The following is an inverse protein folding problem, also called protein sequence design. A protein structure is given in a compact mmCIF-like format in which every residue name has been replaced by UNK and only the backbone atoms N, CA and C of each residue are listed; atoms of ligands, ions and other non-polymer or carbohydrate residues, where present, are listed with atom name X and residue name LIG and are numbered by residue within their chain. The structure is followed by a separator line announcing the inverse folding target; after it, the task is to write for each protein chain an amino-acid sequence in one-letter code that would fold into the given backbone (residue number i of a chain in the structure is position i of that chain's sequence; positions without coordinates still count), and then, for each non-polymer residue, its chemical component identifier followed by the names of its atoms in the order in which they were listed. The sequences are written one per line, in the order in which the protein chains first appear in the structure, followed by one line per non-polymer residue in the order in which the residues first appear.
data_IF_252498529889
#
_entry.id   IF_252498529889
#
_cell.length_a   1.000
_cell.length_b   1.000
_cell.length_c   1.000
_cell.angle_alpha   90.00
_cell.angle_beta   90.00
_cell.angle_gamma   90.00
#
_symmetry.space_group_name_H-M   'P 1'
#
loop_
_entity.id
_entity.type
_entity.pdbx_description
1 polymer ?
#
# COMPACT_ATOMS: atom_id res chain seq x y z
N UNK A 1 53.24 -29.66 -19.57
CA UNK A 1 54.01 -28.64 -19.37
C UNK A 1 53.41 -27.00 -19.58
N UNK A 2 53.97 -26.32 -18.69
CA UNK A 2 53.94 -25.28 -18.33
C UNK A 2 54.40 -24.10 -19.83
N UNK A 3 54.53 -22.93 -20.09
CA UNK A 3 54.24 -21.95 -18.85
C UNK A 3 53.42 -20.44 -19.49
N UNK A 4 53.45 -19.63 -17.81
CA UNK A 4 53.21 -18.26 -17.88
C UNK A 4 53.66 -17.41 -18.40
N UNK A 5 53.43 -16.38 -18.35
CA UNK A 5 53.66 -14.89 -17.97
C UNK A 5 53.26 -13.77 -18.56
N UNK A 6 52.98 -12.64 -17.89
CA UNK A 6 53.22 -11.31 -18.14
C UNK A 6 52.69 -10.09 -19.38
N UNK A 7 51.50 -9.29 -19.24
CA UNK A 7 51.51 -8.20 -19.85
C UNK A 7 51.68 -6.86 -18.82
N UNK A 8 52.58 -6.16 -19.33
CA UNK A 8 52.90 -5.41 -18.31
C UNK A 8 52.07 -3.51 -17.80
N UNK A 9 52.41 -3.10 -16.85
CA UNK A 9 52.18 -1.69 -16.56
C UNK A 9 52.41 -0.84 -17.05
N UNK A 10 52.09 0.69 -17.15
CA UNK A 10 52.89 2.21 -17.30
C UNK A 10 52.99 2.49 -18.19
N UNK A 11 53.46 4.12 -18.53
CA UNK A 11 53.20 4.95 -17.36
C UNK A 11 52.90 6.45 -18.15
N UNK A 12 52.45 7.44 -17.06
CA UNK A 12 51.64 8.72 -16.73
C UNK A 12 53.19 9.30 -17.92
N UNK A 13 53.17 10.35 -18.62
CA UNK A 13 53.79 11.61 -18.29
C UNK A 13 53.66 12.92 -19.20
N UNK A 14 53.57 13.97 -18.30
CA UNK A 14 53.36 15.30 -18.99
C UNK A 14 54.33 15.90 -20.20
N UNK A 15 54.17 16.99 -20.98
CA UNK A 15 54.67 17.59 -21.45
C UNK A 15 53.94 18.22 -22.84
N UNK A 16 54.01 19.92 -23.05
CA UNK A 16 54.96 20.54 -23.19
C UNK A 16 54.56 21.65 -23.53
N UNK A 17 55.07 22.67 -23.23
CA UNK A 17 55.33 24.59 -23.58
C UNK A 17 54.42 24.79 -24.39
N UNK A 18 54.37 26.32 -24.26
CA UNK A 18 54.36 27.61 -24.41
C UNK A 18 54.27 28.04 -26.45
N UNK A 19 53.46 28.72 -26.79
CA UNK A 19 54.25 29.81 -27.41
C UNK A 19 53.52 31.44 -27.23
N UNK A 20 54.09 32.38 -27.05
CA UNK A 20 54.00 33.93 -26.76
C UNK A 20 53.29 34.66 -28.38
N UNK A 21 52.04 35.36 -28.70
CA UNK A 21 52.03 36.06 -29.82
C UNK A 21 50.98 37.40 -29.10
N UNK A 22 51.40 38.78 -29.12
CA UNK A 22 50.97 39.74 -29.01
C UNK A 22 49.73 40.11 -29.39
N UNK A 23 49.07 40.76 -28.94
CA UNK A 23 48.49 42.38 -29.41
C UNK A 23 46.99 42.55 -30.00
N UNK A 24 46.32 42.42 -29.83
CA UNK A 24 45.16 43.52 -30.11
C UNK A 24 43.93 43.10 -30.46
N UNK A 25 42.83 44.24 -29.43
CA UNK A 25 41.78 45.16 -29.79
C UNK A 25 40.35 43.72 -30.16
N UNK A 26 39.64 43.69 -28.97
CA UNK A 26 38.06 43.83 -29.26
C UNK A 26 37.35 42.70 -30.07
N UNK A 27 36.91 42.01 -29.87
CA UNK A 27 34.97 41.91 -30.29
C UNK A 27 34.66 41.05 -29.23
N UNK A 28 32.97 41.75 -28.91
CA UNK A 28 32.10 41.18 -27.88
C UNK A 28 32.20 39.80 -28.61
N UNK A 29 31.77 38.56 -27.48
CA UNK A 29 31.13 37.05 -27.96
C UNK A 29 30.10 37.15 -26.81
N UNK A 30 28.74 37.52 -27.29
CA UNK A 30 27.92 36.80 -26.87
C UNK A 30 27.51 35.81 -26.29
N UNK A 31 27.52 35.43 -24.72
CA UNK A 31 27.07 34.41 -23.80
C UNK A 31 25.61 34.01 -24.28
N UNK A 32 25.67 33.07 -25.36
CA UNK A 32 24.77 31.95 -25.81
C UNK A 32 24.49 31.19 -24.48
N UNK A 33 23.44 31.60 -23.42
CA UNK A 33 22.71 30.63 -22.21
C UNK A 33 22.16 29.89 -22.91
N UNK A 34 22.80 28.27 -23.26
CA UNK A 34 22.34 27.25 -23.25
C UNK A 34 21.20 27.15 -21.86
N UNK A 35 19.74 27.44 -22.22
CA UNK A 35 18.94 27.09 -21.42
C UNK A 35 18.58 25.15 -21.38
N UNK A 36 19.40 24.30 -20.63
CA UNK A 36 18.92 23.59 -20.32
C UNK A 36 17.60 23.13 -19.49
N UNK A 37 16.27 23.12 -20.26
CA UNK A 37 15.33 22.75 -19.75
C UNK A 37 14.98 21.49 -19.17
N UNK A 38 15.49 21.80 -17.70
CA UNK A 38 15.30 20.44 -16.80
C UNK A 38 13.14 20.22 -17.32
N UNK A 39 12.87 19.49 -18.15
CA UNK A 39 11.79 18.93 -17.85
C UNK A 39 12.00 18.11 -16.37
N UNK A 40 11.02 18.79 -15.86
CA UNK A 40 10.82 18.05 -14.55
C UNK A 40 9.79 16.73 -14.83
N UNK A 41 10.48 15.78 -14.11
CA UNK A 41 9.43 14.16 -14.63
C UNK A 41 7.81 15.00 -14.07
N UNK A 42 7.44 14.85 -15.02
CA UNK A 42 5.40 14.98 -14.26
C UNK A 42 5.50 14.52 -13.40
N UNK A 43 4.88 14.79 -12.12
CA UNK A 43 4.53 14.45 -10.91
C UNK A 43 3.72 13.30 -11.07
N UNK A 44 4.18 12.25 -10.68
CA UNK A 44 3.27 10.74 -11.05
C UNK A 44 1.80 11.60 -9.68
N UNK A 45 0.78 12.00 -10.49
CA UNK A 45 -0.54 11.83 -9.88
C UNK A 45 -0.82 10.38 -9.73
N UNK A 46 -0.44 10.01 -8.50
CA UNK A 46 -0.47 8.46 -7.88
C UNK A 46 -1.95 8.27 -7.83
N UNK A 47 -2.30 7.18 -8.48
CA UNK A 47 -3.60 6.51 -8.56
C UNK A 47 -4.11 6.37 -6.94
N UNK A 48 -4.85 7.27 -6.21
CA UNK A 48 -5.54 6.75 -5.21
C UNK A 48 -6.52 5.45 -5.13
N UNK A 49 -6.25 4.44 -4.50
CA UNK A 49 -7.27 3.31 -4.25
C UNK A 49 -8.25 3.64 -2.96
N UNK A 50 -9.45 2.82 -2.73
CA UNK A 50 -10.15 2.69 -1.87
C UNK A 50 -10.06 1.15 -1.25
N UNK A 51 -9.51 0.99 -0.16
CA UNK A 51 -9.26 -0.05 0.71
C UNK A 51 -10.35 -0.20 1.94
N UNK A 52 -10.69 -1.25 1.92
CA UNK A 52 -11.45 -1.70 2.99
C UNK A 52 -11.02 -2.56 4.11
N UNK A 53 -10.79 -2.17 5.33
CA UNK A 53 -9.93 -2.89 5.98
C UNK A 53 -11.23 -3.63 7.15
N UNK A 54 -10.97 -5.04 7.46
CA UNK A 54 -11.88 -5.64 8.27
C UNK A 54 -10.84 -6.18 10.01
N UNK A 55 -9.71 -6.65 9.75
CA UNK A 55 -9.03 -7.07 10.57
C UNK A 55 -8.27 -6.78 11.59
N UNK A 56 -7.29 -6.92 11.47
CA UNK A 56 -6.10 -6.97 12.10
C UNK A 56 -5.71 -4.94 12.00
N UNK A 57 -5.44 -4.69 10.40
CA UNK A 57 -5.33 -2.90 9.90
C UNK A 57 -6.13 -2.06 10.46
N UNK A 58 -7.48 -2.33 11.17
CA UNK A 58 -8.06 -1.42 11.75
C UNK A 58 -7.52 -0.56 12.68
N UNK A 59 -8.02 0.96 13.45
CA UNK A 59 -7.54 1.45 14.17
C UNK A 59 -7.64 0.61 15.28
N UNK A 60 -7.37 0.80 16.39
CA UNK A 60 -7.02 -0.13 17.50
C UNK A 60 -6.67 -1.75 17.55
N UNK A 61 -6.57 -2.06 16.44
CA UNK A 61 -6.23 -3.51 16.25
C UNK A 61 -4.39 -3.58 16.34
N UNK A 62 -3.84 -4.52 16.43
CA UNK A 62 -2.36 -4.57 16.30
C UNK A 62 -1.39 -4.31 15.58
N UNK A 63 -1.69 -4.40 14.04
CA UNK A 63 -1.17 -4.15 12.81
C UNK A 63 -1.54 -2.55 12.13
N UNK A 64 -2.41 -1.58 12.79
CA UNK A 64 -2.72 -0.41 12.41
C UNK A 64 -1.51 0.45 12.74
N UNK A 65 -0.23 0.22 13.21
CA UNK A 65 0.67 0.99 12.86
C UNK A 65 1.66 0.86 11.72
N UNK A 66 1.07 0.24 10.73
CA UNK A 66 1.69 -0.29 9.15
C UNK A 66 0.85 0.86 8.20
N UNK A 67 -1.03 0.90 8.78
CA UNK A 67 -1.65 1.78 7.83
C UNK A 67 -1.16 3.75 8.15
N UNK A 68 -0.75 3.78 9.11
CA UNK A 68 0.18 4.90 9.49
C UNK A 68 1.41 5.59 9.34
N UNK A 69 1.96 4.38 9.10
CA UNK A 69 3.71 4.60 8.53
C UNK A 69 4.25 5.17 6.74
N UNK A 70 4.22 6.38 7.19
CA UNK A 70 4.28 7.27 5.88
C UNK A 70 5.38 6.67 5.18
N UNK A 71 6.09 5.65 5.68
CA UNK A 71 7.53 5.62 4.75
C UNK A 71 6.85 4.12 4.03
N UNK A 72 5.62 3.64 4.11
CA UNK A 72 4.79 2.72 3.38
C UNK A 72 4.04 3.25 2.16
N UNK A 73 3.55 4.39 2.48
CA UNK A 73 2.92 4.96 1.43
C UNK A 73 2.22 5.78 2.02
N UNK A 74 1.13 6.50 1.78
CA UNK A 74 -0.09 7.49 2.47
C UNK A 74 -1.78 6.17 2.16
N UNK A 75 -2.10 6.70 3.90
CA UNK A 75 -3.12 6.04 4.33
C UNK A 75 -4.03 6.38 4.96
N UNK A 76 -5.01 7.53 3.89
CA UNK A 76 -6.20 8.74 4.89
C UNK A 76 -7.51 7.73 4.83
N UNK A 77 -7.76 7.75 6.49
CA UNK A 77 -9.07 7.18 6.90
C UNK A 77 -10.12 7.78 6.15
N UNK A 78 -11.31 7.39 5.44
CA UNK A 78 -12.54 7.53 4.99
C UNK A 78 -13.40 7.69 5.88
N UNK A 79 -14.09 6.66 6.51
CA UNK A 79 -15.04 6.42 7.38
C UNK A 79 -15.14 5.09 7.97
N UNK A 80 -16.36 4.39 7.97
CA UNK A 80 -17.15 3.43 8.32
C UNK A 80 -18.06 2.94 7.94
N UNK A 81 -17.71 1.40 7.39
CA UNK A 81 -18.77 0.89 6.83
C UNK A 81 -18.49 -0.67 7.22
N UNK A 82 -19.94 -1.18 6.38
CA UNK A 82 -20.13 -2.98 6.29
C UNK A 82 -20.39 -3.20 4.97
N UNK A 83 -19.87 -4.68 4.78
CA UNK A 83 -20.09 -5.56 3.28
C UNK A 83 -20.91 -5.51 3.01
N UNK A 84 -21.98 -5.04 2.10
CA UNK A 84 -23.40 -5.32 1.20
C UNK A 84 -23.98 -6.93 1.09
N UNK A 85 -22.62 -7.71 0.44
CA UNK A 85 -22.88 -9.08 0.56
C UNK A 85 -22.96 -9.84 2.32
N UNK A 86 -22.99 -10.58 2.96
CA UNK A 86 -22.43 -11.44 3.50
C UNK A 86 -21.05 -12.11 3.47
N UNK A 87 -20.34 -12.20 4.37
CA UNK A 87 -19.09 -13.27 4.29
C UNK A 87 -18.78 -13.52 5.54
N UNK A 88 -18.21 -15.01 5.61
CA UNK A 88 -17.75 -15.75 7.07
C UNK A 88 -16.67 -15.01 7.00
N UNK A 89 -16.48 -14.27 8.16
CA UNK A 89 -15.15 -13.69 9.20
C UNK A 89 -14.93 -14.75 9.95
N UNK A 90 -13.81 -15.60 9.83
CA UNK A 90 -13.09 -16.72 10.82
C UNK A 90 -12.06 -16.50 11.35
N UNK A 91 -11.72 -16.16 12.82
CA UNK A 91 -10.55 -16.32 13.08
C UNK A 91 -9.98 -17.99 13.18
N UNK A 92 -8.59 -17.84 12.49
CA UNK A 92 -7.97 -19.08 12.04
C UNK A 92 -6.34 -19.14 12.46
N UNK A 93 -6.18 -20.58 12.79
CA UNK A 93 -4.73 -20.88 12.32
C UNK A 93 -4.01 -20.69 13.69
N UNK A 94 -2.87 -21.06 13.95
CA UNK A 94 -1.99 -21.03 15.20
C UNK A 94 -1.81 -19.55 15.65
N UNK A 95 -1.97 -18.35 14.54
CA UNK A 95 -1.99 -17.03 15.30
C UNK A 95 -3.28 -16.40 15.71
N UNK A 96 -3.90 -16.79 15.45
CA UNK A 96 -5.59 -16.09 15.52
C UNK A 96 -5.96 -15.34 14.74
N UNK A 97 -5.53 -15.23 13.05
CA UNK A 97 -5.76 -14.50 12.04
C UNK A 97 -7.06 -14.32 11.21
N UNK A 98 -7.37 -13.17 11.49
CA UNK A 98 -8.49 -12.89 10.87
C UNK A 98 -8.92 -13.15 9.42
N UNK A 99 -9.44 -14.23 8.92
CA UNK A 99 -9.89 -14.15 7.71
C UNK A 99 -11.60 -13.65 6.94
N UNK A 100 -11.06 -13.22 5.90
CA UNK A 100 -12.62 -13.15 5.08
C UNK A 100 -12.70 -14.62 4.53
N UNK A 101 -13.25 -15.32 4.23
CA UNK A 101 -13.51 -16.42 3.04
C UNK A 101 -14.48 -15.89 2.32
N UNK A 102 -14.49 -16.10 1.04
CA UNK A 102 -14.53 -15.64 -0.39
C UNK A 102 -15.65 -16.59 -0.45
N UNK A 103 -16.90 -16.56 0.04
CA UNK A 103 -17.57 -17.29 0.18
C UNK A 103 -19.31 -15.95 0.18
N UNK A 104 -19.63 -15.50 -0.81
CA UNK A 104 -20.45 -14.46 -0.76
C UNK A 104 -21.50 -14.85 -0.32
N UNK A 105 -22.43 -14.57 -0.16
CA UNK A 105 -24.18 -14.84 0.94
C UNK A 105 -24.12 -15.77 2.11
N UNK A 106 -22.93 -15.77 3.00
CA UNK A 106 -22.79 -16.51 3.91
C UNK A 106 -21.91 -15.53 5.19
N UNK A 107 -22.32 -16.38 6.36
CA UNK A 107 -21.78 -15.25 7.62
C UNK A 107 -22.59 -14.44 8.06
N UNK A 108 -21.95 -12.98 7.49
CA UNK A 108 -22.32 -11.72 8.36
C UNK A 108 -21.89 -10.91 7.45
N UNK A 109 -22.82 -9.50 7.94
CA UNK A 109 -22.55 -8.33 7.37
C UNK A 109 -21.39 -7.55 7.98
N UNK A 110 -19.96 -7.77 7.51
CA UNK A 110 -18.91 -7.49 8.02
C UNK A 110 -18.66 -6.38 8.38
N UNK A 111 -18.41 -5.57 9.70
CA UNK A 111 -18.04 -4.46 10.10
C UNK A 111 -16.20 -3.75 9.35
N UNK A 112 -15.95 -2.80 9.22
CA UNK A 112 -14.96 -2.49 8.57
C UNK A 112 -14.45 -0.91 8.55
N UNK A 113 -13.35 -0.52 8.20
CA UNK A 113 -12.67 0.89 7.82
C UNK A 113 -12.61 1.01 6.52
N UNK A 114 -12.94 2.21 5.86
CA UNK A 114 -12.90 2.54 4.65
C UNK A 114 -11.42 3.77 4.50
N UNK A 115 -10.58 3.36 3.92
CA UNK A 115 -9.28 3.81 3.81
C UNK A 115 -9.23 4.61 2.35
N UNK A 116 -8.99 6.02 2.15
CA UNK A 116 -7.99 6.16 0.85
C UNK A 116 -6.84 6.11 1.06
N UNK A 117 -5.85 5.09 0.06
CA UNK A 117 -4.15 4.72 -0.01
C UNK A 117 -3.55 4.92 -1.39
N UNK A 118 -2.51 5.28 -1.54
CA UNK A 118 -1.70 5.66 -2.88
C UNK A 118 -1.63 4.16 -3.09
N UNK A 119 -0.71 4.09 -4.43
CA UNK A 119 -0.10 3.21 -5.00
C UNK A 119 0.87 2.05 -4.15
N UNK A 120 1.88 2.87 -3.69
CA UNK A 120 3.09 2.31 -2.77
C UNK A 120 2.24 1.73 -1.30
N UNK A 121 1.34 2.46 -0.94
CA UNK A 121 0.80 1.73 0.44
C UNK A 121 -0.45 0.16 -0.14
N UNK A 122 -0.73 0.76 -1.67
CA UNK A 122 -1.38 -0.82 -1.85
C UNK A 122 -0.55 -1.45 -1.99
N UNK A 123 0.55 -1.47 -2.66
CA UNK A 123 1.68 -3.03 -3.12
C UNK A 123 2.08 -2.83 -1.59
N UNK A 124 2.29 -2.62 -0.34
CA UNK A 124 2.77 -2.55 0.31
C UNK A 124 1.98 -3.77 1.19
N UNK A 125 0.65 -2.90 1.22
CA UNK A 125 -0.84 -4.26 1.93
C UNK A 125 -0.63 -5.26 1.06
N UNK A 126 -0.45 -5.31 -0.21
CA UNK A 126 -0.64 -6.88 -0.98
C UNK A 126 0.62 -7.93 -0.22
N UNK A 127 1.98 -6.80 -0.39
CA UNK A 127 2.65 -8.10 -0.17
C UNK A 127 2.55 -8.45 1.65
N UNK A 128 2.01 -7.34 2.27
CA UNK A 128 2.05 -7.46 4.05
C UNK A 128 0.96 -8.70 3.82
N UNK A 129 -0.02 -8.82 3.49
CA UNK A 129 -1.11 -9.79 3.65
C UNK A 129 -0.89 -11.09 2.49
N UNK A 130 0.43 -11.16 1.97
CA UNK A 130 0.73 -12.08 1.42
C UNK A 130 -0.25 -13.03 -0.02
N UNK A 131 -0.02 -11.88 -0.87
CA UNK A 131 -1.11 -11.97 -2.34
C UNK A 131 -0.13 -12.22 -3.18
N UNK A 132 -0.48 -13.25 -3.95
CA UNK A 132 -1.89 -13.93 -4.35
C UNK A 132 -2.21 -15.10 -3.33
N UNK A 133 -0.97 -15.47 -2.75
CA UNK A 133 -1.09 -17.09 -2.02
C UNK A 133 -1.82 -17.49 -0.56
N UNK A 134 -1.97 -16.41 0.33
CA UNK A 134 -2.57 -16.29 1.46
C UNK A 134 -4.14 -15.52 1.38
N UNK A 135 -4.03 -14.54 1.21
CA UNK A 135 -5.06 -13.68 0.22
C UNK A 135 -4.64 -12.82 -1.01
N UNK A 136 -6.11 -13.06 -1.63
CA UNK A 136 -6.16 -12.19 -2.62
C UNK A 136 -7.04 -10.93 -2.61
N UNK A 137 -6.76 -9.64 -3.35
CA UNK A 137 -7.17 -8.29 -3.26
C UNK A 137 -8.40 -8.57 -4.53
N UNK A 138 -9.34 -8.39 -3.75
CA UNK A 138 -10.74 -8.14 -4.86
C UNK A 138 -11.41 -6.89 -4.18
N UNK A 139 -12.76 -6.82 -5.61
CA UNK A 139 -13.14 -5.66 -4.97
C UNK A 139 -14.60 -5.91 -5.22
N UNK A 140 -15.15 -5.44 -3.71
CA UNK A 140 -16.36 -5.63 -3.02
C UNK A 140 -17.32 -4.24 -2.53
N UNK A 141 -18.59 -4.36 -2.86
CA UNK A 141 -19.13 -3.22 -2.18
C UNK A 141 -19.40 -3.14 -1.06
N UNK A 142 -19.37 -2.08 -0.28
CA UNK A 142 -19.15 -1.74 1.36
C UNK A 142 -20.58 -0.44 1.27
N UNK A 143 -21.39 -0.92 1.95
CA UNK A 143 -22.48 0.17 2.74
C UNK A 143 -21.78 1.30 3.35
N UNK A 144 -21.59 2.30 3.11
CA UNK A 144 -20.72 3.26 4.22
C UNK A 144 -21.64 3.73 5.45
N UNK A 145 -21.27 3.72 6.60
CA UNK A 145 -22.48 4.05 8.03
C UNK A 145 -21.91 5.40 8.23
N UNK A 146 -20.31 6.15 8.20
CA UNK A 146 -20.07 6.50 8.78
C UNK A 146 -18.83 7.67 7.50
N UNK A 147 -18.97 8.78 7.29
CA UNK A 147 -18.07 9.76 6.29
C UNK A 147 -17.46 10.38 7.10
N UNK A 148 -15.67 10.53 6.70
CA UNK A 148 -15.30 11.75 7.52
C UNK A 148 -15.41 13.12 6.36
N UNK A 149 -15.81 14.18 7.11
CA UNK A 149 -15.52 15.55 6.16
C UNK A 149 -17.10 16.13 6.04
N UNK A 150 -18.15 15.28 6.58
CA UNK A 150 -19.71 15.48 6.59
C UNK A 150 -20.21 17.09 7.45
N UNK A 151 -19.79 17.77 7.63
CA UNK A 151 -20.11 18.73 8.78
C UNK A 151 -20.51 19.88 8.19
N UNK A 152 -21.30 20.17 7.78
CA UNK A 152 -21.97 21.35 7.04
C UNK A 152 -22.79 21.49 5.78
N UNK A 153 -24.79 21.93 6.29
CA UNK A 153 -25.82 22.11 5.81
C UNK A 153 -25.41 22.92 4.38
N UNK A 154 -26.02 22.18 3.01
CA UNK A 154 -25.99 22.47 1.56
C UNK A 154 -26.79 21.99 0.79
N UNK A 155 -27.22 21.48 0.74
CA UNK A 155 -28.61 20.88 -0.30
C UNK A 155 -27.72 20.73 -1.84
N UNK A 156 -28.54 19.30 -1.97
CA UNK A 156 -28.56 18.53 -3.69
C UNK A 156 -27.64 16.92 -3.65
N UNK A 157 -27.75 16.31 -3.20
CA UNK A 157 -28.19 14.96 -2.93
C UNK A 157 -28.46 14.03 -2.04
N UNK A 158 -29.46 13.57 -1.57
CA UNK A 158 -29.75 12.24 -0.98
C UNK A 158 -28.82 11.44 -1.47
N UNK A 159 -27.45 10.44 -1.33
CA UNK A 159 -26.91 9.22 -1.02
C UNK A 159 -28.02 9.15 0.28
N UNK A 160 -29.01 8.48 0.32
CA UNK A 160 -29.83 7.57 -1.05
C UNK A 160 -28.77 6.52 -0.74
N UNK A 161 -28.79 5.46 -0.03
CA UNK A 161 -28.01 4.15 0.34
C UNK A 161 -26.13 4.72 -0.24
N UNK A 162 -25.37 4.74 0.82
CA UNK A 162 -24.16 5.23 0.35
C UNK A 162 -23.51 3.88 0.06
N UNK A 163 -23.16 3.15 -1.12
CA UNK A 163 -22.53 2.13 -1.44
C UNK A 163 -21.08 2.54 -2.39
N UNK A 164 -19.71 2.29 -1.84
CA UNK A 164 -18.81 2.66 -2.27
C UNK A 164 -18.09 1.38 -2.66
N UNK A 165 -17.31 0.93 -4.03
CA UNK A 165 -16.35 -0.34 -4.22
C UNK A 165 -15.14 0.36 -3.10
N UNK A 166 -14.72 -0.76 -2.71
CA UNK A 166 -13.79 -0.99 -1.72
C UNK A 166 -12.74 -2.54 -2.69
N UNK A 167 -11.39 -2.13 -2.53
CA UNK A 167 -10.74 -3.39 -2.44
C UNK A 167 -10.40 -3.93 -1.04
N UNK A 168 -10.71 -5.33 -0.81
CA UNK A 168 -10.98 -6.05 0.49
C UNK A 168 -9.85 -7.51 0.64
N UNK A 169 -9.11 -7.49 1.24
CA UNK A 169 -8.52 -8.58 1.27
C UNK A 169 -9.39 -9.86 1.53
N UNK A 170 -9.75 -10.85 0.57
CA UNK A 170 -10.33 -12.43 1.06
C UNK A 170 -9.44 -13.03 0.70
N UNK A 171 -9.91 -14.12 1.00
CA UNK A 171 -9.19 -15.53 0.60
C UNK A 171 -10.06 -16.43 0.35
N UNK A 172 -9.09 -17.52 -1.11
CA UNK A 172 -10.14 -18.46 -1.39
C UNK A 172 -9.34 -19.81 -1.23
N UNK A 173 -8.21 -19.50 -0.42
CA UNK A 173 -7.20 -20.89 -0.13
C UNK A 173 -6.96 -20.93 1.01
N UNK A 174 -7.98 -22.02 2.36
CA UNK A 174 -8.30 -22.13 3.16
C UNK A 174 -8.24 -23.57 3.41
N UNK A 175 -8.34 -24.17 4.75
CA UNK A 175 -8.61 -25.57 5.18
C UNK A 175 -10.02 -25.67 4.70
N UNK A 176 -10.46 -26.18 4.45
CA UNK A 176 -12.22 -26.82 4.27
C UNK A 176 -13.12 -26.77 6.24
N UNK A 177 -12.50 -27.25 6.84
CA UNK A 177 -12.80 -27.18 8.32
C UNK A 177 -12.94 -25.55 8.69
N UNK A 178 -12.38 -24.21 8.21
CA UNK A 178 -12.63 -23.25 8.54
C UNK A 178 -14.13 -22.64 8.16
N UNK A 179 -14.77 -23.59 7.17
CA UNK A 179 -16.24 -22.94 6.97
C UNK A 179 -17.09 -23.10 8.43
N UNK A 180 -16.53 -24.15 9.00
CA UNK A 180 -17.05 -24.58 10.53
C UNK A 180 -16.68 -23.62 11.57
N UNK A 181 -16.14 -22.72 11.29
CA UNK A 181 -15.74 -21.52 12.51
C UNK A 181 -16.61 -21.02 13.25
N UNK A 182 -16.94 -20.69 14.16
CA UNK A 182 -17.57 -19.33 14.48
C UNK A 182 -17.31 -17.54 13.41
N UNK A 183 -18.30 -17.52 12.76
CA UNK A 183 -18.52 -16.37 11.73
C UNK A 183 -18.71 -14.76 13.04
N UNK A 184 -17.98 -13.97 12.63
CA UNK A 184 -17.75 -12.22 13.32
C UNK A 184 -18.23 -11.70 12.29
N UNK A 185 -19.25 -10.81 12.90
CA UNK A 185 -19.67 -9.37 12.13
C UNK A 185 -18.65 -8.45 12.38
N UNK A 186 -17.47 -8.23 13.50
CA UNK A 186 -16.64 -7.45 13.48
C UNK A 186 -15.71 -7.92 14.47
N UNK A 187 -14.54 -8.21 13.81
CA UNK A 187 -12.86 -8.46 14.48
C UNK A 187 -12.69 -7.54 15.66
N UNK A 188 -11.47 -8.41 16.66
CA UNK A 188 -11.50 -7.57 17.83
C UNK A 188 -10.44 -8.36 18.09
N UNK A 189 -9.39 -8.05 17.89
CA UNK A 189 -7.99 -8.98 18.63
C UNK A 189 -8.42 -9.46 20.98
N UNK A 190 -8.46 -8.34 21.09
CA UNK A 190 -8.98 -8.09 22.44
C UNK A 190 -10.54 -9.03 22.92
N UNK A 191 -11.25 -9.27 21.98
CA UNK A 191 -12.38 -9.59 21.51
C UNK A 191 -13.46 -10.89 22.84
N UNK A 192 -14.31 -11.23 23.03
CA UNK A 192 -14.83 -11.96 23.89
C UNK A 192 -14.68 -13.27 23.55
N UNK A 193 -13.68 -13.64 22.40
CA UNK A 193 -13.62 -14.99 21.90
C UNK A 193 -12.35 -15.67 22.15
N UNK A 194 -11.67 -14.47 23.29
CA UNK A 194 -10.38 -14.99 23.94
C UNK A 194 -9.06 -14.93 22.50
N UNK A 195 -8.92 -15.16 21.63
CA UNK A 195 -8.25 -15.61 20.47
C UNK A 195 -7.25 -14.68 20.17
N UNK A 196 -6.29 -14.20 21.22
CA UNK A 196 -5.78 -12.69 20.55
C UNK A 196 -4.89 -12.97 19.65
N UNK A 197 -4.70 -12.12 18.85
CA UNK A 197 -3.63 -12.22 17.36
C UNK A 197 -2.23 -12.42 17.97
N UNK A 198 -1.12 -13.12 17.42
CA UNK A 198 -0.02 -13.76 17.86
C UNK A 198 0.55 -12.51 16.35
N UNK A 199 1.29 -11.38 16.86
CA UNK A 199 2.40 -10.71 16.06
C UNK A 199 3.11 -11.36 15.21
N UNK A 200 3.68 -11.33 13.76
CA UNK A 200 4.39 -11.96 12.81
C UNK A 200 5.54 -11.74 13.77
N UNK A 201 5.85 -10.75 14.46
CA UNK A 201 7.30 -10.62 15.18
C UNK A 201 7.79 -11.56 16.36
N UNK A 202 6.58 -12.37 16.56
CA UNK A 202 6.55 -13.49 18.04
C UNK A 202 6.36 -14.81 17.36
N UNK A 203 6.49 -14.98 15.91
CA UNK A 203 6.12 -16.17 15.92
C UNK A 203 7.14 -16.97 15.68
N UNK A 204 7.32 -18.02 15.90
CA UNK A 204 8.59 -19.39 15.50
C UNK A 204 8.53 -20.11 14.29
#
# INVERSE_FOLDING_TARGET
MRPLSHGPEEPCVHNALLAWVRFSRGLARAATWVTYAFCLPAAFAGTMARVFVYGTLKKGQPNYKHMINTAKGLAKFQGRGRTVEKYPLVIAGKYNIPYMLNIPGTGHHVAGEIYTVDEQMLQFLDEFEGCPEMYQRTLMSIEVVEWEGKGGAGEGRAAAEGVVECFVYSTTTYPPEWVGLPYHDSYDSSGKHGLSYVLRESRD
#
